data_IF_672377739056
#
_entry.id   IF_672377739056
#
_cell.length_a   1.000
_cell.length_b   1.000
_cell.length_c   1.000
_cell.angle_alpha   90.00
_cell.angle_beta   90.00
_cell.angle_gamma   90.00
#
_symmetry.space_group_name_H-M   'P 1'
#
loop_
_entity.id
_entity.type
_entity.pdbx_description
1 polymer ?
#
# COMPACT_ATOMS: atom_id res chain seq x y z
N UNK A 1 -7.02 26.12 -23.82
CA UNK A 1 -7.10 24.57 -24.09
C UNK A 1 -5.29 24.41 -23.85
N UNK A 2 -5.37 23.40 -23.20
CA UNK A 2 -4.15 22.28 -22.88
C UNK A 2 -4.54 20.88 -22.61
N UNK A 3 -4.63 19.90 -22.93
CA UNK A 3 -5.44 18.49 -22.90
C UNK A 3 -4.64 17.81 -21.59
N UNK A 4 -5.54 17.15 -21.20
CA UNK A 4 -4.87 16.20 -19.70
C UNK A 4 -4.83 14.99 -20.67
N UNK A 5 -3.16 14.83 -20.43
CA UNK A 5 -2.77 13.90 -20.99
C UNK A 5 -1.59 13.26 -19.73
N UNK A 6 -1.85 13.22 -18.58
CA UNK A 6 -1.03 12.38 -17.94
C UNK A 6 -1.34 11.34 -17.17
N UNK A 7 -1.27 10.42 -18.28
CA UNK A 7 -1.00 9.20 -17.38
C UNK A 7 0.37 8.99 -17.27
N UNK A 8 -0.17 8.85 -16.09
CA UNK A 8 1.77 8.24 -15.87
C UNK A 8 1.95 6.97 -15.98
N UNK A 9 2.14 6.75 -17.05
CA UNK A 9 2.27 5.08 -17.05
C UNK A 9 4.15 4.75 -16.29
N UNK A 10 4.28 3.65 -15.49
CA UNK A 10 5.05 3.77 -14.83
C UNK A 10 6.26 3.23 -16.18
N UNK A 11 7.21 3.59 -16.56
CA UNK A 11 8.06 3.56 -17.70
C UNK A 11 9.44 2.63 -17.50
N UNK A 12 9.76 3.04 -16.49
CA UNK A 12 11.23 3.09 -15.74
C UNK A 12 11.11 1.59 -14.91
N UNK A 13 11.88 0.71 -15.55
CA UNK A 13 11.61 -0.64 -14.70
C UNK A 13 12.37 -0.88 -13.48
N UNK A 14 13.35 0.19 -12.97
CA UNK A 14 14.01 0.10 -11.70
C UNK A 14 12.73 0.75 -10.70
N UNK A 15 12.31 1.97 -11.25
CA UNK A 15 10.90 2.30 -10.28
C UNK A 15 9.94 1.37 -9.71
N UNK A 16 9.38 1.08 -11.08
CA UNK A 16 8.59 -0.22 -10.96
C UNK A 16 8.99 -1.24 -10.12
N UNK A 17 9.87 -2.01 -9.75
CA UNK A 17 10.60 -2.82 -9.53
C UNK A 17 10.38 -2.49 -7.60
N UNK A 18 11.04 -1.12 -7.52
CA UNK A 18 11.27 -0.51 -6.27
C UNK A 18 9.32 -0.59 -5.69
N UNK A 19 8.71 0.08 -6.51
CA UNK A 19 7.03 0.42 -6.41
C UNK A 19 6.27 -1.10 -5.50
N UNK A 20 6.87 -2.23 -6.57
CA UNK A 20 6.40 -3.62 -6.91
C UNK A 20 6.76 -4.31 -5.27
N UNK A 21 8.32 -3.90 -5.07
CA UNK A 21 8.59 -4.72 -3.73
C UNK A 21 7.69 -3.73 -2.25
N UNK A 22 7.34 -2.41 -2.46
CA UNK A 22 6.71 -2.15 -1.46
C UNK A 22 5.60 -1.99 -1.29
N UNK A 23 4.48 -2.00 -2.60
CA UNK A 23 3.10 -3.05 -2.65
C UNK A 23 3.24 -4.08 -1.92
N UNK A 24 4.10 -5.20 -2.53
CA UNK A 24 3.91 -6.56 -1.93
C UNK A 24 4.88 -6.55 -0.48
N UNK A 25 4.74 -5.89 0.41
CA UNK A 25 5.29 -5.36 1.82
C UNK A 25 3.72 -4.80 2.25
N UNK A 26 2.95 -3.92 1.78
CA UNK A 26 1.59 -3.52 2.24
C UNK A 26 0.49 -4.58 1.73
N UNK A 27 0.71 -5.35 1.11
CA UNK A 27 -0.01 -6.31 1.24
C UNK A 27 -0.08 -7.42 1.87
N UNK A 28 1.06 -8.10 2.20
CA UNK A 28 1.54 -9.02 3.22
C UNK A 28 0.69 -8.28 4.82
N UNK A 29 1.04 -6.71 5.36
CA UNK A 29 0.57 -6.37 6.05
C UNK A 29 -1.00 -5.94 6.36
N UNK A 30 -2.30 -5.96 5.07
CA UNK A 30 -2.88 -6.11 5.04
C UNK A 30 -3.59 -7.94 5.11
N UNK A 31 -3.19 -8.61 5.10
CA UNK A 31 -2.92 -10.03 5.15
C UNK A 31 -3.41 -10.46 6.67
N UNK A 32 -2.33 -9.55 7.31
CA UNK A 32 -1.96 -9.92 8.95
C UNK A 32 -3.40 -9.45 9.20
N UNK A 33 -3.18 -7.92 9.00
CA UNK A 33 -5.13 -7.33 9.54
C UNK A 33 -6.05 -8.22 9.10
N UNK A 34 -6.44 -8.81 7.81
CA UNK A 34 -7.56 -10.07 7.26
C UNK A 34 -7.40 -11.01 8.85
N UNK A 35 -6.45 -11.91 8.74
CA UNK A 35 -6.17 -12.75 10.16
C UNK A 35 -6.68 -11.97 11.41
N UNK A 36 -6.22 -11.32 11.21
CA UNK A 36 -6.48 -10.59 13.14
C UNK A 36 -8.41 -10.15 13.26
N UNK A 37 -8.82 -9.79 11.76
CA UNK A 37 -10.38 -9.41 12.08
C UNK A 37 -11.34 -10.91 11.83
N UNK A 38 -10.42 -12.16 10.94
CA UNK A 38 -10.97 -13.66 11.03
C UNK A 38 -10.65 -14.12 12.76
N UNK A 39 -9.81 -13.78 13.34
CA UNK A 39 -9.68 -14.46 15.21
C UNK A 39 -10.10 -13.26 15.89
N UNK A 40 -11.37 -12.54 15.32
CA UNK A 40 -11.52 -11.41 16.44
C UNK A 40 -11.14 -11.05 17.49
N UNK A 41 -9.66 -10.48 16.67
CA UNK A 41 -9.30 -9.47 18.19
C UNK A 41 -9.51 -8.18 17.85
N UNK A 42 -9.06 -7.34 18.83
CA UNK A 42 -9.65 -5.93 19.56
C UNK A 42 -9.40 -4.82 18.38
N UNK A 43 -10.64 -4.40 18.03
CA UNK A 43 -10.95 -3.00 17.28
C UNK A 43 -9.59 -2.12 17.78
N UNK A 44 -8.79 -1.37 18.73
CA UNK A 44 -8.07 -0.70 18.56
C UNK A 44 -6.82 -1.58 17.99
N UNK A 45 -5.99 -2.66 17.99
CA UNK A 45 -5.05 -3.13 17.29
C UNK A 45 -5.31 -3.26 15.85
N UNK A 46 -6.75 -3.11 15.24
CA UNK A 46 -6.83 -3.86 14.15
C UNK A 46 -6.47 -2.11 13.45
N UNK A 47 -6.87 -1.48 13.81
CA UNK A 47 -6.66 0.40 13.71
C UNK A 47 -5.72 0.46 13.69
N UNK A 48 -4.99 0.37 14.50
CA UNK A 48 -3.47 0.92 14.60
C UNK A 48 -2.82 0.07 13.80
N UNK A 49 -2.96 -1.37 13.05
CA UNK A 49 -2.09 -1.60 12.41
C UNK A 49 -2.63 -1.28 10.60
N UNK A 50 -4.16 -1.23 10.68
CA UNK A 50 -4.69 -0.12 9.45
C UNK A 50 -3.86 0.98 9.60
N UNK A 51 -3.22 1.98 10.43
CA UNK A 51 -2.75 3.10 9.98
C UNK A 51 -1.29 2.51 9.55
N UNK A 52 -0.64 1.72 10.38
CA UNK A 52 0.61 1.35 9.57
C UNK A 52 0.71 0.80 8.03
N UNK A 53 -0.72 0.23 7.73
CA UNK A 53 -0.78 0.02 6.00
C UNK A 53 -1.04 1.06 5.42
N UNK A 54 -1.83 2.20 5.78
CA UNK A 54 -1.54 3.63 5.38
C UNK A 54 0.02 3.51 4.77
N UNK A 55 0.02 4.51 5.82
CA UNK A 55 1.50 4.33 5.66
C UNK A 55 2.78 3.85 4.78
N UNK A 56 2.77 2.66 4.52
CA UNK A 56 2.90 1.77 3.86
C UNK A 56 2.69 2.07 2.20
N UNK A 57 1.52 1.77 2.19
CA UNK A 57 0.50 2.25 0.82
C UNK A 57 1.27 3.80 0.50
N UNK A 58 0.87 4.71 1.42
CA UNK A 58 1.22 6.28 0.92
C UNK A 58 3.02 5.94 0.66
N UNK A 59 3.92 5.42 1.24
CA UNK A 59 5.27 5.22 0.71
C UNK A 59 5.46 4.59 -0.38
N UNK A 60 4.85 3.98 -0.89
CA UNK A 60 4.64 2.91 -1.63
C UNK A 60 4.48 3.67 -3.02
N UNK A 61 3.77 4.50 -3.24
CA UNK A 61 3.04 5.22 -3.52
C UNK A 61 3.67 6.85 -4.69
N UNK A 62 4.71 7.32 -3.40
CA UNK A 62 5.34 8.50 -3.61
C UNK A 62 6.91 8.93 -3.51
N UNK A 63 7.18 8.00 -2.49
CA UNK A 63 8.89 7.46 -2.32
C UNK A 63 9.39 6.71 -3.21
#
# INVERSE_FOLDING_TARGET
MATKKVAHVLNDQEQIDLIVKRIKRAQGQLGAVARMIEEGRNCDEIVTQMSAVSKAVNTAAFA
#
